data_IF_426032517106
#
_entry.id   IF_426032517106
#
_cell.length_a   1.000
_cell.length_b   1.000
_cell.length_c   1.000
_cell.angle_alpha   90.00
_cell.angle_beta   90.00
_cell.angle_gamma   90.00
#
_symmetry.space_group_name_H-M   'P 1'
#
loop_
_entity.id
_entity.type
_entity.pdbx_description
1 polymer ?
#
# COMPACT_ATOMS: atom_id res chain seq x y z
N UNK A 1 10.52 3.49 -12.17
CA UNK A 1 9.54 4.44 -11.78
C UNK A 1 8.66 3.64 -10.67
N UNK A 2 7.64 4.27 -9.65
CA UNK A 2 7.00 3.56 -8.81
C UNK A 2 5.69 3.28 -9.05
N UNK A 3 5.19 2.03 -8.76
CA UNK A 3 4.04 1.07 -9.37
C UNK A 3 3.04 0.89 -7.56
N UNK A 4 2.12 1.47 -7.84
CA UNK A 4 1.30 0.68 -6.62
C UNK A 4 0.09 -0.03 -6.80
N UNK A 5 0.36 -1.31 -5.48
CA UNK A 5 -0.37 -2.22 -6.20
C UNK A 5 -1.29 -2.60 -4.71
N UNK A 6 -2.10 -2.28 -4.92
CA UNK A 6 -3.56 -2.65 -4.03
C UNK A 6 -3.63 -3.88 -3.24
N UNK A 7 -4.22 -4.27 -2.27
CA UNK A 7 -3.65 -5.86 -1.13
C UNK A 7 -2.68 -6.28 -1.18
N UNK A 8 -1.63 -5.68 -1.59
CA UNK A 8 -0.23 -6.21 -1.24
C UNK A 8 0.46 -5.50 0.39
N UNK A 9 -0.29 -6.55 1.31
CA UNK A 9 -0.13 -6.48 2.35
C UNK A 9 0.71 -7.36 3.57
N UNK A 10 1.15 -8.43 2.33
CA UNK A 10 1.95 -9.86 3.23
C UNK A 10 3.00 -10.00 2.72
N UNK A 11 4.48 -10.73 3.36
CA UNK A 11 4.94 -11.16 2.65
C UNK A 11 5.08 -12.02 1.19
N UNK A 12 4.05 -12.58 1.60
CA UNK A 12 3.33 -13.44 0.35
C UNK A 12 3.33 -12.63 -1.05
N UNK A 13 2.16 -11.91 -1.02
CA UNK A 13 1.85 -10.64 -1.89
C UNK A 13 3.20 -9.82 -2.52
N UNK A 14 4.13 -9.52 -1.88
CA UNK A 14 5.65 -9.29 -1.91
C UNK A 14 5.96 -10.01 -3.07
N UNK A 15 6.76 -11.41 -2.59
CA UNK A 15 6.82 -12.05 -3.32
C UNK A 15 6.17 -12.75 -4.89
N UNK A 16 4.60 -12.57 -4.47
CA UNK A 16 4.35 -12.64 -5.84
C UNK A 16 4.30 -11.21 -6.67
N UNK A 17 4.10 -10.23 -6.32
CA UNK A 17 4.76 -9.19 -7.40
C UNK A 17 6.24 -9.13 -7.72
N UNK A 18 7.19 -9.47 -6.99
CA UNK A 18 8.37 -9.94 -7.51
C UNK A 18 8.85 -10.70 -8.65
N UNK A 19 8.31 -11.87 -8.39
CA UNK A 19 8.03 -13.44 -9.05
C UNK A 19 7.58 -12.53 -10.46
N UNK A 20 5.98 -11.93 -10.51
CA UNK A 20 5.81 -10.82 -11.79
C UNK A 20 6.44 -10.15 -12.90
N UNK A 21 7.22 -9.25 -11.78
CA UNK A 21 7.59 -8.42 -12.32
C UNK A 21 9.06 -9.10 -13.01
N UNK A 22 9.71 -10.06 -12.75
CA UNK A 22 11.14 -11.11 -12.85
C UNK A 22 10.74 -11.55 -14.18
N UNK A 23 9.24 -12.35 -14.69
CA UNK A 23 8.55 -12.89 -15.68
C UNK A 23 8.60 -12.13 -16.54
N UNK A 24 8.49 -10.55 -16.15
CA UNK A 24 8.01 -10.02 -17.32
C UNK A 24 9.86 -9.15 -17.85
N UNK A 25 11.18 -9.63 -17.07
CA UNK A 25 12.24 -9.03 -17.47
C UNK A 25 12.32 -7.65 -16.73
N UNK A 26 11.43 -7.29 -15.43
CA UNK A 26 11.45 -5.92 -15.13
C UNK A 26 12.33 -5.95 -13.35
N UNK A 27 13.52 -5.06 -13.64
CA UNK A 27 14.61 -5.15 -12.70
C UNK A 27 13.30 -4.51 -11.88
N UNK A 28 13.31 -4.67 -10.00
CA UNK A 28 12.92 -4.05 -9.04
C UNK A 28 14.08 -3.68 -8.14
N UNK A 29 13.76 -2.47 -7.11
CA UNK A 29 14.83 -2.08 -6.38
C UNK A 29 13.85 -2.34 -4.76
N UNK A 30 12.48 -1.68 -4.70
CA UNK A 30 12.62 -1.23 -3.57
C UNK A 30 10.78 -2.17 -3.52
N UNK A 31 10.75 -3.27 -2.56
CA UNK A 31 9.24 -3.79 -2.42
C UNK A 31 8.90 -3.27 -1.07
N UNK A 32 7.69 -2.64 -1.01
CA UNK A 32 7.19 -2.26 0.20
C UNK A 32 5.83 -2.20 0.28
N UNK A 33 5.17 -2.83 1.60
CA UNK A 33 3.33 -3.23 1.40
C UNK A 33 2.80 -1.42 0.40
N UNK A 34 2.27 -2.47 -0.65
CA UNK A 34 1.49 -1.55 -1.87
C UNK A 34 2.22 -0.78 -2.40
N UNK A 35 3.64 -0.74 -2.87
CA UNK A 35 4.56 0.16 -3.76
C UNK A 35 5.94 -1.16 -3.99
N UNK A 36 6.04 -0.74 -5.11
CA UNK A 36 7.15 -1.21 -5.86
C UNK A 36 7.99 0.10 -6.92
N UNK A 37 9.52 -0.57 -6.57
CA UNK A 37 9.98 0.39 -7.14
C UNK A 37 11.06 -0.39 -8.95
N UNK A 38 10.73 -0.03 -9.95
CA UNK A 38 11.13 -0.75 -10.99
C UNK A 38 12.55 0.46 -11.26
N UNK A 39 13.65 -0.28 -11.95
CA UNK A 39 14.71 0.80 -12.66
C UNK A 39 14.32 1.25 -13.72
N UNK A 40 13.45 0.57 -14.82
CA UNK A 40 12.83 0.69 -16.32
C UNK A 40 11.29 0.77 -16.33
N UNK A 41 11.01 2.17 -16.82
CA UNK A 41 9.78 2.31 -17.13
C UNK A 41 9.16 0.98 -18.08
N UNK A 42 7.97 0.30 -17.53
CA UNK A 42 7.10 -0.22 -18.40
C UNK A 42 6.42 0.18 -20.09
N UNK A 43 6.82 -1.07 -20.82
CA UNK A 43 5.58 -0.43 -22.04
C UNK A 43 4.17 -0.50 -21.43
N UNK A 44 3.00 -0.23 -22.68
CA UNK A 44 2.15 0.23 -21.93
C UNK A 44 1.71 -1.74 -22.39
N UNK A 45 2.32 -2.54 -23.01
CA UNK A 45 1.75 -4.14 -22.96
C UNK A 45 2.53 -4.40 -21.99
N UNK A 46 3.60 -4.47 -21.39
CA UNK A 46 4.30 -4.79 -19.89
C UNK A 46 3.61 -4.09 -19.15
N UNK A 47 2.79 -3.24 -19.02
CA UNK A 47 1.89 -2.99 -18.10
C UNK A 47 0.66 -3.72 -18.10
N UNK A 48 0.20 -3.83 -19.16
CA UNK A 48 -1.01 -4.88 -19.49
C UNK A 48 -0.81 -5.95 -18.77
N UNK A 49 -0.29 -6.91 -19.55
CA UNK A 49 0.52 -8.41 -18.75
C UNK A 49 1.18 -7.97 -17.52
N UNK A 50 1.54 -7.15 -16.35
CA UNK A 50 1.40 -6.97 -15.15
C UNK A 50 0.18 -6.92 -14.49
N UNK A 51 -0.73 -6.19 -14.89
CA UNK A 51 -2.08 -5.77 -14.46
C UNK A 51 -2.77 -7.03 -14.40
N UNK A 52 -2.52 -8.06 -15.84
CA UNK A 52 -3.53 -9.37 -16.01
C UNK A 52 -3.35 -10.40 -14.58
N UNK A 53 -1.65 -10.46 -14.71
CA UNK A 53 -0.63 -11.23 -13.62
C UNK A 53 -1.24 -11.15 -12.33
N UNK A 54 -0.96 -9.93 -11.91
CA UNK A 54 -1.42 -9.84 -10.41
C UNK A 54 -2.57 -9.50 -9.90
N UNK A 55 -3.83 -9.73 -11.21
CA UNK A 55 -5.32 -10.10 -10.92
C UNK A 55 -5.44 -11.69 -10.56
N UNK A 56 -4.66 -12.16 -11.13
CA UNK A 56 -4.95 -13.48 -11.03
C UNK A 56 -4.07 -14.15 -9.88
N UNK A 57 -3.83 -13.46 -8.88
CA UNK A 57 -3.23 -13.33 -7.35
C UNK A 57 -4.17 -12.46 -6.21
N UNK A 58 -4.95 -12.07 -7.20
CA UNK A 58 -5.87 -11.04 -6.42
C UNK A 58 -5.06 -9.99 -5.86
N UNK A 59 -4.56 -8.79 -6.61
CA UNK A 59 -3.66 -8.10 -6.94
C UNK A 59 -4.48 -7.13 -7.78
N UNK A 60 -3.95 -5.69 -7.32
CA UNK A 60 -4.32 -4.99 -8.32
C UNK A 60 -3.51 -3.68 -9.01
N UNK A 61 -3.17 -3.33 -10.14
CA UNK A 61 -2.03 -2.34 -10.27
C UNK A 61 -2.99 -1.14 -10.29
N UNK A 62 -2.24 -0.12 -9.92
CA UNK A 62 -3.30 0.91 -9.22
C UNK A 62 -2.60 2.32 -10.45
N UNK A 63 -3.54 3.31 -10.28
CA UNK A 63 -3.44 4.40 -11.44
C UNK A 63 -4.62 5.26 -11.02
N UNK A 64 -5.18 5.94 -10.28
CA UNK A 64 -5.91 6.32 -9.57
C UNK A 64 -5.19 6.91 -8.74
N UNK A 65 -4.91 8.97 -8.90
CA UNK A 65 -3.86 8.88 -7.34
C UNK A 65 -4.85 9.04 -6.14
N UNK A 66 -6.22 9.37 -5.98
CA UNK A 66 -7.12 9.53 -4.76
C UNK A 66 -6.82 7.81 -4.15
N UNK A 67 -7.30 6.97 -4.80
CA UNK A 67 -7.22 5.89 -4.77
C UNK A 67 -5.67 4.78 -3.76
N UNK A 68 -4.37 5.57 -4.97
CA UNK A 68 -3.41 5.29 -4.13
C UNK A 68 -3.10 5.82 -3.29
N UNK A 69 -3.37 6.72 -3.10
CA UNK A 69 -3.18 7.28 -1.86
C UNK A 69 -3.89 7.07 -0.12
N UNK A 70 -5.41 6.80 -0.76
CA UNK A 70 -5.56 5.59 0.58
C UNK A 70 -5.09 4.29 0.66
N UNK A 71 -4.50 3.78 -0.55
CA UNK A 71 -3.86 2.68 -0.13
C UNK A 71 -2.63 2.66 0.69
N UNK A 72 -1.78 3.73 0.51
CA UNK A 72 -0.77 4.34 1.18
C UNK A 72 -1.22 4.39 2.95
N UNK A 73 -2.23 5.33 2.93
CA UNK A 73 -2.95 5.51 4.15
C UNK A 73 -3.26 3.99 5.02
N UNK A 74 -3.64 2.83 4.19
CA UNK A 74 -4.33 1.54 4.73
C UNK A 74 -3.10 1.07 5.43
N UNK A 75 -1.98 0.95 4.53
CA UNK A 75 -0.62 0.04 4.42
C UNK A 75 0.05 0.98 6.03
N UNK A 76 0.80 2.14 5.14
CA UNK A 76 1.11 2.57 6.85
C UNK A 76 0.38 2.16 8.04
N UNK A 77 -1.20 2.03 8.51
CA UNK A 77 -1.88 1.58 9.28
C UNK A 77 -1.54 0.54 9.87
N UNK A 78 -1.43 -0.81 9.00
CA UNK A 78 -1.27 -2.01 8.82
C UNK A 78 -0.01 -2.66 9.46
N UNK A 79 1.07 -2.25 8.79
CA UNK A 79 2.23 -1.77 9.19
C UNK A 79 2.53 -1.55 10.93
N UNK A 80 2.29 -0.25 10.45
CA UNK A 80 2.09 -0.19 12.46
C UNK A 80 1.72 -0.37 13.50
N UNK A 81 0.62 -1.51 12.56
CA UNK A 81 -0.37 -2.25 13.65
C UNK A 81 0.48 -3.91 13.48
N UNK A 82 0.17 -4.31 12.47
CA UNK A 82 0.42 -5.87 12.59
C UNK A 82 2.30 -6.39 12.42
N UNK A 83 3.14 -5.65 12.27
CA UNK A 83 4.44 -5.31 11.64
C UNK A 83 5.42 -4.36 12.55
N UNK A 84 4.65 -3.52 13.07
CA UNK A 84 6.02 -2.70 14.16
C UNK A 84 6.09 -3.58 15.65
N UNK A 85 7.04 -4.00 16.22
CA UNK A 85 7.69 -4.68 17.19
C UNK A 85 7.00 -3.54 18.04
N UNK A 86 7.20 -2.48 18.06
CA UNK A 86 6.97 -1.02 19.20
C UNK A 86 5.51 -0.46 18.83
N UNK A 87 4.70 0.31 19.48
CA UNK A 87 4.17 1.21 18.60
C UNK A 87 4.50 2.24 18.56
N UNK A 88 4.26 3.56 17.63
CA UNK A 88 5.18 4.86 18.14
C UNK A 88 5.71 5.52 18.85
N UNK A 89 6.19 6.28 19.48
CA UNK A 89 6.55 6.87 20.57
C UNK A 89 5.69 8.50 20.46
N UNK A 90 5.29 9.02 19.30
CA UNK A 90 4.61 9.77 18.68
C UNK A 90 2.89 9.55 18.48
N UNK A 91 2.33 10.59 18.20
CA UNK A 91 1.34 10.29 17.62
C UNK A 91 0.67 9.95 16.14
N UNK A 92 -0.33 9.10 16.47
CA UNK A 92 -0.78 8.63 15.04
C UNK A 92 -0.73 9.51 13.75
N UNK A 93 -1.32 10.28 14.48
CA UNK A 93 -1.36 12.00 13.39
C UNK A 93 -0.40 11.95 13.01
N UNK A 94 0.94 12.17 13.67
CA UNK A 94 1.95 12.61 13.34
C UNK A 94 2.88 11.68 12.29
N UNK A 95 2.60 10.42 13.16
CA UNK A 95 3.62 9.32 12.18
C UNK A 95 2.96 9.13 10.74
N UNK A 96 1.27 9.08 10.75
CA UNK A 96 1.06 8.37 9.87
C UNK A 96 0.96 9.69 8.36
N UNK A 97 1.05 11.48 8.75
CA UNK A 97 1.16 11.90 7.93
C UNK A 97 2.86 12.39 7.71
N UNK A 98 3.93 11.91 8.90
CA UNK A 98 5.20 12.01 8.06
C UNK A 98 5.58 10.90 6.72
N UNK A 99 4.81 9.48 7.18
CA UNK A 99 5.13 8.52 6.60
C UNK A 99 4.40 8.42 5.18
N UNK A 100 3.26 9.16 4.96
CA UNK A 100 2.27 9.43 3.59
C UNK A 100 2.78 10.52 2.93
N UNK A 101 3.55 11.63 3.58
CA UNK A 101 4.01 12.54 3.20
C UNK A 101 3.02 14.11 3.07
N UNK A 102 2.08 14.05 3.65
CA UNK A 102 1.19 15.18 3.63
C UNK A 102 -0.16 15.80 5.32
N UNK A 103 -0.48 16.35 5.25
CA UNK A 103 -1.35 16.97 6.45
C UNK A 103 -2.08 15.55 6.56
N UNK A 104 -2.44 15.85 7.84
CA UNK A 104 -2.86 14.72 8.75
C UNK A 104 -4.74 15.27 8.34
N UNK A 105 -5.28 16.24 8.07
CA UNK A 105 -6.40 16.79 8.30
C UNK A 105 -6.99 16.29 6.99
N UNK A 106 -5.66 16.64 6.05
CA UNK A 106 -6.16 16.27 3.87
C UNK A 106 -6.49 15.20 4.28
N UNK A 107 -5.24 13.94 4.93
CA UNK A 107 -5.49 12.69 4.96
C UNK A 107 -6.86 11.94 5.30
N UNK A 108 -7.48 12.16 6.37
CA UNK A 108 -8.45 11.97 7.48
C UNK A 108 -9.76 12.31 7.06
N UNK A 109 -9.84 13.37 6.16
CA UNK A 109 -10.92 14.15 5.36
C UNK A 109 -11.08 13.08 4.17
N UNK A 110 -9.93 12.95 3.35
CA UNK A 110 -10.26 12.41 2.14
C UNK A 110 -10.17 10.78 2.19
N UNK A 111 -9.87 10.22 3.31
CA UNK A 111 -9.97 8.72 3.93
C UNK A 111 -11.13 8.24 4.38
N UNK A 112 -12.03 9.33 5.55
CA UNK A 112 -13.56 9.17 5.08
C UNK A 112 -14.36 9.31 4.24
N UNK A 113 -14.18 10.21 3.33
CA UNK A 113 -14.85 10.43 2.25
C UNK A 113 -14.47 9.33 1.22
N UNK A 114 -13.97 8.49 1.24
CA UNK A 114 -13.72 7.22 0.16
C UNK A 114 -14.16 5.87 1.34
N UNK A 115 -13.64 6.11 2.70
CA UNK A 115 -13.95 4.68 2.87
C UNK A 115 -15.27 4.60 4.08
N UNK A 116 -15.83 5.54 3.83
CA UNK A 116 -17.05 6.32 4.70
C UNK A 116 -16.97 5.81 6.66
N UNK A 117 -15.36 5.55 6.81
CA UNK A 117 -14.84 5.56 8.21
C UNK A 117 -13.92 6.42 8.65
N UNK A 118 -13.50 7.00 9.62
CA UNK A 118 -12.47 7.75 9.72
C UNK A 118 -11.23 6.70 10.22
N UNK A 119 -10.05 7.82 9.28
CA UNK A 119 -8.55 6.71 9.78
C UNK A 119 -8.60 6.38 11.50
N UNK A 120 -9.25 6.60 12.79
CA UNK A 120 -9.31 6.34 13.96
C UNK A 120 -9.92 5.20 13.97
N UNK A 121 -11.10 4.76 13.20
CA UNK A 121 -11.87 3.81 13.78
C UNK A 121 -11.31 2.53 12.61
N UNK A 122 -10.70 2.95 11.35
CA UNK A 122 -9.88 1.70 11.11
C UNK A 122 -8.70 1.49 12.00
N UNK A 123 -8.15 2.23 12.55
CA UNK A 123 -7.02 1.60 13.25
C UNK A 123 -7.32 1.22 14.51
N UNK A 124 -8.50 1.36 15.20
CA UNK A 124 -9.29 0.53 16.50
C UNK A 124 -9.52 -1.12 15.50
N UNK A 125 -10.45 -0.96 14.71
CA UNK A 125 -10.64 -2.42 13.64
C UNK A 125 -9.61 -3.49 14.06
N UNK A 126 -8.54 -2.41 13.48
CA UNK A 126 -7.20 -3.48 13.13
C UNK A 126 -6.65 -3.53 14.37
N UNK A 127 -6.50 -2.92 14.70
CA UNK A 127 -5.70 -3.61 16.53
C UNK A 127 -7.03 -4.47 17.01
N UNK A 128 -8.00 -4.30 17.35
CA UNK A 128 -9.00 -5.44 17.68
C UNK A 128 -8.76 -6.82 16.79
N UNK A 129 -9.12 -7.12 15.50
CA UNK A 129 -8.30 -8.15 14.59
C UNK A 129 -6.68 -8.23 15.36
N UNK A 130 -5.85 -7.67 15.33
CA UNK A 130 -4.44 -8.21 16.03
C UNK A 130 -4.44 -9.10 17.04
N UNK A 131 -5.55 -9.17 17.82
CA UNK A 131 -6.05 -9.36 18.99
C UNK A 131 -6.63 -10.89 19.50
N UNK A 132 -7.34 -10.92 18.23
CA UNK A 132 -8.46 -11.72 18.21
C UNK A 132 -7.47 -13.03 17.36
#
# INVERSE_FOLDING_TARGET
MKLYVKYMVSQRCKMVVKEELEKLGLRHTVVDPGMVETRDDLTPEQREQLKVALLKSGLELMEDRKAILIEKIKNVIIEMIHYSDELPNVNYSDYISEKVGYDYTYLSNMFSEVKGITIQHFIITHKIEKVK
#
